data_IF_704309575736
#
_entry.id   IF_704309575736
#
_cell.length_a   1.000
_cell.length_b   1.000
_cell.length_c   1.000
_cell.angle_alpha   90.00
_cell.angle_beta   90.00
_cell.angle_gamma   90.00
#
_symmetry.space_group_name_H-M   'P 1'
#
loop_
_entity.id
_entity.type
_entity.pdbx_description
1 polymer ?
#
# COMPACT_ATOMS: atom_id res chain seq x y z
N UNK A 1 -24.12 -10.72 0.38
CA UNK A 1 -24.48 -9.15 -0.63
C UNK A 1 -24.14 -8.25 0.44
N UNK A 2 -24.74 -8.30 1.75
CA UNK A 2 -24.55 -6.92 2.56
C UNK A 2 -23.01 -7.12 3.27
N UNK A 3 -22.36 -8.19 3.49
CA UNK A 3 -21.55 -8.23 4.30
C UNK A 3 -20.03 -7.71 3.18
N UNK A 4 -20.42 -8.32 2.06
CA UNK A 4 -19.36 -7.68 1.08
C UNK A 4 -19.46 -6.22 0.81
N UNK A 5 -20.98 -6.01 0.75
CA UNK A 5 -20.54 -4.23 0.55
C UNK A 5 -19.82 -3.33 1.96
N UNK A 6 -20.10 -4.26 3.18
CA UNK A 6 -19.31 -3.51 4.27
C UNK A 6 -18.10 -3.76 4.14
N UNK A 7 -17.73 -4.70 4.03
CA UNK A 7 -16.22 -5.14 4.01
C UNK A 7 -15.66 -4.27 2.94
N UNK A 8 -16.20 -4.24 1.71
CA UNK A 8 -15.84 -2.98 0.35
C UNK A 8 -15.45 -1.45 1.02
N UNK A 9 -16.37 -1.34 2.15
CA UNK A 9 -16.46 -0.08 2.20
C UNK A 9 -15.25 -0.09 3.02
N UNK A 10 -14.55 -0.64 4.05
CA UNK A 10 -14.41 -1.14 5.50
C UNK A 10 -12.73 -0.92 4.33
N UNK A 11 -12.74 -1.06 3.17
CA UNK A 11 -11.14 -1.20 2.84
C UNK A 11 -10.86 -0.30 1.36
N UNK A 12 -11.89 0.84 1.58
CA UNK A 12 -11.73 1.78 0.69
C UNK A 12 -11.33 3.12 1.21
N UNK A 13 -9.95 3.75 1.13
CA UNK A 13 -9.13 4.43 1.13
C UNK A 13 -9.24 5.53 0.24
N UNK A 14 -9.12 6.86 1.13
CA UNK A 14 -9.33 8.22 0.09
C UNK A 14 -8.06 8.84 0.18
N UNK A 15 -7.08 9.25 -1.19
CA UNK A 15 -5.71 9.82 -0.69
C UNK A 15 -5.61 10.91 -1.86
N UNK A 16 -4.71 12.30 -1.42
CA UNK A 16 -4.94 13.51 -1.90
C UNK A 16 -3.48 13.52 -2.91
N UNK A 17 -3.19 13.17 -4.16
CA UNK A 17 -1.81 13.85 -4.76
C UNK A 17 -1.92 14.89 -5.01
N UNK A 18 -1.04 15.81 -4.21
CA UNK A 18 -0.78 17.13 -4.98
C UNK A 18 0.56 17.88 -5.30
N UNK A 19 1.11 18.34 -6.73
CA UNK A 19 1.92 18.04 -7.12
C UNK A 19 2.24 18.83 -8.10
N UNK A 20 3.53 18.83 -8.12
CA UNK A 20 3.92 20.45 -9.59
C UNK A 20 4.96 19.64 -9.97
N UNK A 21 5.84 20.06 -11.26
CA UNK A 21 6.68 19.67 -12.27
C UNK A 21 7.88 19.06 -11.27
N UNK A 22 7.95 19.03 -10.10
CA UNK A 22 9.18 18.52 -9.44
C UNK A 22 9.37 17.54 -8.74
N UNK A 23 7.86 17.89 -8.22
CA UNK A 23 7.62 17.02 -6.57
C UNK A 23 6.18 16.34 -6.51
N UNK A 24 6.15 15.89 -5.88
CA UNK A 24 4.46 15.35 -5.44
C UNK A 24 4.10 14.85 -3.52
N UNK A 25 3.46 15.08 -3.35
CA UNK A 25 2.94 14.74 -2.09
C UNK A 25 1.53 13.54 -1.94
N UNK A 26 1.89 12.61 -1.28
CA UNK A 26 0.80 11.51 -1.88
C UNK A 26 0.47 11.68 0.00
N UNK A 27 -0.54 11.21 0.08
CA UNK A 27 -1.27 11.41 1.35
C UNK A 27 -2.35 10.40 1.63
N UNK A 28 -2.89 9.80 2.72
CA UNK A 28 -4.01 9.59 3.12
C UNK A 28 -5.26 10.68 3.56
N UNK A 29 -6.35 10.61 3.27
CA UNK A 29 -7.00 11.59 4.18
C UNK A 29 -7.64 11.16 5.22
N UNK A 30 -7.81 11.89 6.35
CA UNK A 30 -8.44 11.33 7.63
C UNK A 30 -9.41 11.18 7.39
N UNK A 31 -9.75 9.97 7.74
CA UNK A 31 -11.21 9.79 8.27
C UNK A 31 -11.90 9.98 9.63
N UNK A 32 -12.42 10.47 9.59
CA UNK A 32 -13.46 11.13 10.87
C UNK A 32 -14.28 9.66 11.28
N UNK A 33 -14.41 8.62 10.41
CA UNK A 33 -15.44 7.64 10.61
C UNK A 33 -14.81 6.75 11.71
N UNK A 34 -15.50 6.41 12.56
CA UNK A 34 -15.49 5.49 13.58
C UNK A 34 -15.26 4.23 13.09
N UNK A 35 -14.42 3.32 13.26
CA UNK A 35 -14.56 1.80 12.79
C UNK A 35 -15.73 1.38 13.70
N UNK A 36 -16.92 1.47 12.86
CA UNK A 36 -17.61 0.61 13.51
C UNK A 36 -17.46 -1.14 13.29
N UNK A 37 -17.02 -1.81 14.27
CA UNK A 37 -17.09 -2.80 14.53
C UNK A 37 -18.29 -3.70 14.89
N UNK A 38 -19.54 -3.58 14.24
CA UNK A 38 -20.50 -4.31 14.12
C UNK A 38 -20.40 -5.84 14.71
N UNK A 39 -20.82 -6.15 15.73
CA UNK A 39 -21.13 -7.62 15.79
C UNK A 39 -20.18 -8.70 17.17
N UNK A 40 -20.93 -8.75 18.31
CA UNK A 40 -20.10 -9.13 19.30
C UNK A 40 -19.17 -10.35 19.49
N UNK A 41 -18.97 -10.99 18.39
CA UNK A 41 -18.11 -12.10 17.93
C UNK A 41 -16.96 -12.70 17.01
N UNK A 42 -16.21 -11.53 16.51
CA UNK A 42 -15.62 -11.21 15.48
C UNK A 42 -14.81 -10.32 15.46
N UNK A 43 -13.56 -10.27 16.65
CA UNK A 43 -12.69 -8.96 16.00
C UNK A 43 -11.77 -9.14 15.00
N UNK A 44 -12.06 -8.68 14.13
CA UNK A 44 -10.49 -7.71 12.73
C UNK A 44 -9.67 -7.20 13.40
N UNK A 45 -8.63 -7.55 13.99
CA UNK A 45 -7.79 -6.53 14.30
C UNK A 45 -6.95 -6.10 13.00
N UNK A 46 -7.75 -5.19 12.38
CA UNK A 46 -6.93 -4.89 11.01
C UNK A 46 -5.55 -3.72 11.95
N UNK A 47 -4.70 -4.29 11.94
CA UNK A 47 -3.19 -3.58 12.15
C UNK A 47 -2.10 -2.95 11.48
N UNK A 48 -3.20 -2.06 10.17
CA UNK A 48 -2.99 -1.23 9.84
C UNK A 48 -2.95 0.46 10.32
N UNK A 49 -1.83 0.47 11.45
CA UNK A 49 -1.49 1.50 12.02
C UNK A 49 -1.17 2.79 11.51
N UNK A 50 -2.36 2.93 10.56
CA UNK A 50 -2.84 4.03 10.45
C UNK A 50 -2.60 5.59 10.77
N UNK A 51 -1.36 5.64 11.20
CA UNK A 51 -0.59 6.95 11.00
C UNK A 51 -0.46 7.85 9.43
N UNK A 52 -0.79 9.28 9.77
CA UNK A 52 -0.53 9.79 8.23
C UNK A 52 0.53 9.59 7.32
N UNK A 53 0.18 8.38 7.15
CA UNK A 53 1.87 8.36 6.07
C UNK A 53 1.68 9.07 4.79
N UNK A 54 2.65 9.81 4.87
CA UNK A 54 3.00 10.95 3.69
C UNK A 54 3.91 10.54 2.73
N UNK A 55 3.88 10.08 1.55
CA UNK A 55 4.74 9.78 0.60
C UNK A 55 5.07 11.15 -0.59
N UNK A 56 6.52 11.48 -0.30
CA UNK A 56 7.38 12.47 -0.52
C UNK A 56 7.66 12.15 -1.92
N UNK A 57 7.91 12.81 -3.39
CA UNK A 57 8.75 12.15 -4.28
C UNK A 57 8.95 13.48 -5.11
N UNK A 58 10.18 13.25 -5.18
CA UNK A 58 11.20 14.60 -6.53
C UNK A 58 11.45 13.66 -7.46
N UNK A 59 10.87 13.58 -8.05
CA UNK A 59 10.54 13.56 -9.63
C UNK A 59 11.85 13.90 -10.16
N UNK A 60 12.06 15.26 -10.17
CA UNK A 60 13.52 15.73 -10.79
C UNK A 60 14.68 15.19 -10.36
N UNK A 61 15.20 14.91 -8.85
CA UNK A 61 16.30 14.05 -8.04
C UNK A 61 16.11 13.26 -8.14
N UNK A 62 15.06 12.05 -8.74
CA UNK A 62 14.54 10.53 -8.43
C UNK A 62 14.76 10.17 -7.17
N UNK A 63 14.63 10.93 -6.04
CA UNK A 63 14.53 10.36 -4.54
C UNK A 63 13.32 10.66 -3.81
N UNK A 64 12.57 9.88 -3.17
CA UNK A 64 11.14 9.71 -1.92
C UNK A 64 11.85 9.90 -0.94
N UNK A 65 10.89 10.25 0.15
CA UNK A 65 10.80 10.20 1.30
C UNK A 65 9.51 9.64 1.56
N UNK A 66 9.24 8.47 2.38
CA UNK A 66 8.00 7.98 2.91
C UNK A 66 7.90 8.07 4.58
N UNK A 67 7.50 9.02 4.83
CA UNK A 67 7.34 8.77 6.55
C UNK A 67 5.93 7.51 6.93
N UNK A 68 6.22 6.83 7.44
CA UNK A 68 5.54 5.93 8.05
C UNK A 68 5.39 5.91 9.83
N UNK A 69 3.81 6.01 10.04
CA UNK A 69 3.68 5.91 11.16
C UNK A 69 4.09 4.09 11.58
N UNK A 70 4.81 3.45 12.45
CA UNK A 70 4.85 2.04 12.43
C UNK A 70 4.80 2.04 13.91
N UNK A 71 3.73 1.10 15.09
CA UNK A 71 3.44 1.16 16.14
C UNK A 71 3.79 2.13 16.87
N UNK A 72 3.24 3.14 16.57
CA UNK A 72 4.12 4.70 17.31
C UNK A 72 5.08 5.04 17.18
N UNK A 73 5.81 4.65 16.39
CA UNK A 73 7.50 5.09 15.89
C UNK A 73 7.47 5.49 14.79
N UNK A 74 7.32 6.82 14.20
CA UNK A 74 7.86 7.24 12.75
C UNK A 74 8.92 7.09 11.93
N UNK A 75 9.34 6.63 11.42
CA UNK A 75 10.45 6.54 10.68
C UNK A 75 10.40 7.37 9.02
N UNK A 76 11.20 8.01 8.61
CA UNK A 76 11.74 8.67 7.41
C UNK A 76 12.35 7.72 6.31
N UNK A 77 11.30 6.97 5.33
CA UNK A 77 12.46 5.74 4.71
C UNK A 77 12.28 6.50 3.32
N UNK A 78 14.13 6.76 3.00
CA UNK A 78 14.49 7.79 2.04
C UNK A 78 15.21 6.66 0.97
N UNK A 79 14.89 7.07 -0.49
CA UNK A 79 15.65 6.29 -1.10
C UNK A 79 15.11 6.60 -2.46
N UNK A 80 16.18 6.54 -3.53
CA UNK A 80 15.72 6.37 -4.55
C UNK A 80 14.42 6.30 -5.33
N UNK A 81 14.23 6.93 -6.03
CA UNK A 81 13.01 6.47 -7.18
C UNK A 81 13.30 5.25 -8.22
N UNK A 82 12.96 4.42 -7.89
CA UNK A 82 13.37 3.15 -8.91
C UNK A 82 12.52 3.13 -10.64
N UNK A 83 13.14 3.36 -11.10
CA UNK A 83 12.70 3.13 -13.02
C UNK A 83 11.88 2.41 -12.90
N UNK A 84 10.38 2.63 -13.59
CA UNK A 84 9.29 1.29 -13.88
C UNK A 84 9.52 1.39 -15.70
N UNK A 85 9.87 -0.08 -15.90
CA UNK A 85 9.73 -0.33 -17.63
C UNK A 85 8.82 -0.40 -17.87
N UNK A 86 7.29 0.51 -18.26
CA UNK A 86 6.50 0.60 -18.75
C UNK A 86 6.12 0.36 -20.33
N UNK A 87 5.52 -0.59 -20.59
CA UNK A 87 5.07 -1.07 -22.07
C UNK A 87 3.84 -0.34 -22.22
N UNK A 88 3.81 0.86 -23.21
CA UNK A 88 3.07 1.25 -23.90
C UNK A 88 1.89 0.67 -24.75
N UNK A 89 0.75 0.76 -24.64
CA UNK A 89 -0.59 0.04 -25.04
C UNK A 89 -1.45 0.83 -26.15
N UNK A 90 -1.85 0.34 -27.33
CA UNK A 90 -2.57 1.64 -28.00
C UNK A 90 -4.23 1.07 -27.20
N UNK A 91 -4.37 0.75 -26.19
CA UNK A 91 -5.88 0.61 -25.87
C UNK A 91 -5.87 2.20 -25.45
N UNK A 92 -7.35 2.58 -25.13
CA UNK A 92 -7.36 4.12 -24.90
C UNK A 92 -8.75 3.81 -23.86
N UNK A 93 -9.14 4.41 -23.17
CA UNK A 93 -10.51 4.61 -22.55
C UNK A 93 -10.68 6.46 -21.70
N UNK A 94 -11.94 6.73 -21.46
CA UNK A 94 -12.17 8.35 -20.80
C UNK A 94 -11.99 7.68 -19.56
N UNK A 95 -11.36 8.81 -18.42
CA UNK A 95 -11.65 8.59 -16.89
C UNK A 95 -12.33 10.24 -16.38
N UNK A 96 -13.28 10.32 -16.31
CA UNK A 96 -13.81 11.44 -16.10
C UNK A 96 -13.82 11.91 -17.23
N UNK A 97 -13.15 13.28 -17.86
CA UNK A 97 -13.40 14.04 -19.00
C UNK A 97 -12.21 13.55 -19.45
N UNK A 98 -10.91 12.81 -19.18
CA UNK A 98 -9.57 13.12 -19.50
C UNK A 98 -9.39 11.45 -20.77
N UNK A 99 -8.71 12.01 -22.08
CA UNK A 99 -8.70 10.61 -22.49
C UNK A 99 -7.66 10.16 -21.76
N UNK A 100 -7.42 8.76 -21.62
CA UNK A 100 -6.16 7.69 -20.59
C UNK A 100 -5.67 6.64 -21.84
N UNK A 101 -4.25 6.44 -21.80
CA UNK A 101 -3.91 5.52 -22.56
C UNK A 101 -3.46 4.40 -21.71
N UNK A 102 -3.00 3.34 -22.12
CA UNK A 102 -2.76 2.12 -21.25
C UNK A 102 -1.48 1.83 -21.35
N UNK A 103 -0.90 1.45 -19.98
CA UNK A 103 0.46 1.13 -20.27
C UNK A 103 0.34 -0.03 -19.14
N UNK A 104 1.49 -1.18 -19.52
CA UNK A 104 1.61 -2.11 -18.25
C UNK A 104 3.13 -2.71 -18.10
N UNK A 105 3.50 -2.67 -16.91
CA UNK A 105 4.94 -3.75 -16.62
C UNK A 105 4.58 -5.07 -15.91
N UNK A 106 5.54 -5.63 -16.32
CA UNK A 106 5.82 -6.98 -15.10
C UNK A 106 6.35 -6.71 -13.64
N UNK A 107 5.98 -7.10 -12.45
CA UNK A 107 7.20 -7.28 -10.77
C UNK A 107 7.14 -8.81 -11.03
N UNK A 108 7.62 -8.88 -9.96
CA UNK A 108 8.21 -10.24 -8.76
C UNK A 108 7.60 -9.66 -7.85
N UNK A 109 6.31 -10.65 -7.44
CA UNK A 109 6.08 -10.39 -6.19
C UNK A 109 6.35 -11.66 -5.50
N UNK A 110 6.62 -11.60 -4.37
CA UNK A 110 6.28 -13.03 -3.31
C UNK A 110 5.03 -13.75 -3.11
N UNK A 111 4.91 -14.62 -3.86
CA UNK A 111 3.81 -15.63 -3.47
C UNK A 111 3.06 -15.11 -2.05
N UNK A 112 1.85 -14.99 -2.00
CA UNK A 112 0.72 -15.13 -0.66
C UNK A 112 1.05 -16.20 0.02
N UNK A 113 1.87 -16.31 0.81
CA UNK A 113 1.64 -17.43 1.89
C UNK A 113 0.47 -17.44 2.27
N UNK A 114 -0.59 -18.54 1.97
CA UNK A 114 -1.22 -19.41 2.31
C UNK A 114 -1.24 -19.18 3.81
N UNK A 115 -1.80 -18.70 4.59
CA UNK A 115 -1.54 -18.87 5.84
C UNK A 115 -3.21 -19.97 6.18
N UNK A 116 -3.35 -20.98 5.98
CA UNK A 116 -4.10 -21.74 6.38
C UNK A 116 -4.33 -21.46 7.80
N UNK A 117 -5.59 -21.11 7.66
CA UNK A 117 -6.38 -20.78 9.35
C UNK A 117 -6.13 -21.95 9.81
N UNK A 118 -5.57 -21.85 11.40
CA UNK A 118 -5.49 -22.93 12.10
C UNK A 118 -7.09 -23.69 12.35
N UNK A 119 -6.71 -24.59 11.67
CA UNK A 119 -7.82 -25.74 11.59
C UNK A 119 -7.40 -26.72 13.28
N UNK A 120 -8.69 -26.24 14.19
CA UNK A 120 -8.02 -26.59 15.58
C UNK A 120 -7.92 -28.63 16.14
N UNK A 121 -8.12 -28.91 15.01
CA UNK A 121 -7.75 -30.52 14.87
C UNK A 121 -6.83 -31.31 14.68
N UNK A 122 -5.94 -30.68 13.72
CA UNK A 122 -4.58 -31.99 13.16
C UNK A 122 -3.55 -31.20 14.07
N UNK A 123 -2.71 -32.39 14.22
CA UNK A 123 -1.75 -32.67 15.30
C UNK A 123 -0.04 -31.95 13.97
N UNK A 124 -0.51 -30.59 14.61
CA UNK A 124 0.84 -30.33 14.20
C UNK A 124 1.98 -31.00 13.67
N UNK A 125 2.39 -31.62 12.77
CA UNK A 125 4.10 -32.79 12.63
C UNK A 125 4.75 -31.39 12.56
N UNK A 126 6.04 -30.68 13.22
CA UNK A 126 7.07 -30.08 13.46
C UNK A 126 7.43 -30.52 11.74
N UNK A 127 6.96 -30.06 10.86
CA UNK A 127 7.89 -29.82 9.77
C UNK A 127 9.03 -28.73 9.95
N UNK A 128 10.26 -28.97 10.08
CA UNK A 128 11.20 -28.35 10.41
C UNK A 128 10.80 -27.14 8.60
N UNK A 129 11.10 -25.82 9.03
CA UNK A 129 10.82 -24.13 8.55
C UNK A 129 12.03 -24.81 7.61
N UNK A 130 12.52 -25.58 6.81
CA UNK A 130 13.71 -25.20 5.61
C UNK A 130 13.22 -23.79 5.63
N UNK A 131 14.11 -22.87 5.21
CA UNK A 131 14.37 -21.40 4.59
C UNK A 131 13.74 -21.44 3.11
N UNK A 132 12.38 -22.28 2.81
CA UNK A 132 12.24 -21.81 1.35
C UNK A 132 12.12 -20.36 1.27
N UNK A 133 13.14 -19.98 0.31
CA UNK A 133 12.91 -18.74 -0.29
C UNK A 133 11.55 -18.19 -1.11
N UNK A 134 11.06 -17.39 -0.67
CA UNK A 134 9.45 -17.03 -1.34
C UNK A 134 9.46 -17.48 -2.37
N UNK A 135 8.51 -18.45 -3.03
CA UNK A 135 8.03 -18.27 -4.30
C UNK A 135 7.98 -17.18 -4.78
N UNK A 136 8.55 -16.42 -5.74
CA UNK A 136 8.28 -15.92 -6.91
C UNK A 136 6.96 -15.39 -7.44
N UNK A 137 6.33 -14.98 -8.01
CA UNK A 137 5.23 -14.76 -9.01
C UNK A 137 5.27 -13.79 -10.08
N UNK A 138 5.12 -13.81 -11.28
CA UNK A 138 4.83 -12.16 -11.40
C UNK A 138 4.00 -11.66 -12.04
N UNK A 139 3.51 -10.70 -11.61
CA UNK A 139 2.12 -9.88 -11.34
C UNK A 139 2.42 -8.96 -12.50
N UNK A 140 1.55 -8.78 -13.35
CA UNK A 140 0.92 -7.40 -14.52
C UNK A 140 0.57 -6.27 -13.49
N UNK A 141 1.12 -5.15 -13.86
CA UNK A 141 -0.07 -3.97 -13.08
C UNK A 141 -0.13 -3.04 -14.41
N UNK A 142 -1.12 -2.69 -14.45
CA UNK A 142 -1.73 -1.90 -15.42
C UNK A 142 -2.04 -0.52 -14.99
N UNK A 143 -1.45 0.83 -15.69
CA UNK A 143 -2.09 1.83 -15.74
C UNK A 143 -2.56 2.65 -16.75
N UNK A 144 -3.45 3.52 -16.17
CA UNK A 144 -4.24 4.27 -17.43
C UNK A 144 -3.46 5.98 -16.97
N UNK A 145 -3.21 6.50 -17.92
CA UNK A 145 -2.49 7.91 -17.85
C UNK A 145 -2.85 8.88 -19.17
N UNK A 146 -3.22 10.15 -18.57
CA UNK A 146 -3.59 11.31 -19.68
C UNK A 146 -2.64 12.30 -19.72
N UNK A 147 -2.37 12.15 -21.32
CA UNK A 147 -1.39 13.57 -21.89
C UNK A 147 -1.41 14.73 -21.72
N UNK A 148 -3.42 15.02 -21.66
CA UNK A 148 -3.99 16.25 -20.79
C UNK A 148 -3.10 17.10 -19.56
N UNK A 149 -2.73 16.27 -18.84
CA UNK A 149 -1.77 16.66 -17.60
C UNK A 149 -0.25 16.03 -17.71
N UNK A 150 0.76 16.94 -18.50
CA UNK A 150 2.43 16.53 -19.05
C UNK A 150 3.29 16.27 -17.95
N UNK A 151 2.74 15.54 -16.63
CA UNK A 151 3.35 15.01 -15.39
C UNK A 151 3.87 13.99 -15.13
N UNK A 152 5.54 13.49 -14.87
CA UNK A 152 5.45 12.21 -15.00
C UNK A 152 5.48 11.94 -13.43
N UNK A 153 4.13 11.37 -13.02
CA UNK A 153 3.88 11.51 -12.02
C UNK A 153 2.48 10.49 -11.81
N UNK A 154 2.26 9.99 -10.26
CA UNK A 154 1.16 9.50 -10.36
C UNK A 154 0.77 8.88 -8.69
N UNK A 155 -0.34 8.31 -8.33
CA UNK A 155 -0.45 7.87 -7.17
C UNK A 155 0.41 7.27 -6.40
N UNK A 156 0.91 6.81 -5.10
CA UNK A 156 1.87 5.64 -4.25
C UNK A 156 2.88 6.04 -5.07
N UNK A 157 3.61 4.95 -5.12
CA UNK A 157 5.32 4.61 -5.86
C UNK A 157 5.23 4.91 -7.88
N UNK A 158 4.17 4.65 -8.21
CA UNK A 158 3.71 4.74 -9.54
C UNK A 158 4.02 6.11 -10.24
N UNK A 159 5.19 6.19 -11.20
CA UNK A 159 5.51 7.40 -11.83
C UNK A 159 6.50 6.97 -13.04
N UNK A 160 6.49 7.76 -14.11
CA UNK A 160 7.34 7.03 -15.07
C UNK A 160 6.56 7.27 -16.34
N UNK A 161 5.14 7.61 -17.01
CA UNK A 161 5.00 7.98 -17.99
C UNK A 161 4.61 9.22 -18.35
N UNK A 162 4.38 9.68 -19.57
CA UNK A 162 4.79 10.87 -20.06
C UNK A 162 3.37 11.92 -19.71
N UNK A 163 2.53 11.03 -19.00
CA UNK A 163 1.41 12.05 -18.36
C UNK A 163 0.88 11.22 -16.72
N UNK A 164 0.34 11.75 -16.31
CA UNK A 164 -0.67 11.88 -14.86
C UNK A 164 -1.28 10.32 -15.39
N UNK A 165 -0.95 9.88 -14.27
CA UNK A 165 -1.51 8.33 -14.01
C UNK A 165 -2.69 8.57 -13.63
N UNK A 166 -4.13 8.26 -13.45
CA UNK A 166 -5.37 8.65 -13.49
C UNK A 166 -5.79 7.12 -12.25
N UNK A 167 -5.38 6.28 -13.10
CA UNK A 167 -5.88 4.48 -12.78
C UNK A 167 -4.88 3.69 -12.99
N UNK A 168 -4.33 2.62 -11.36
CA UNK A 168 -3.78 1.59 -11.27
C UNK A 168 -4.28 0.35 -11.07
N UNK A 169 -4.27 -0.47 -11.33
CA UNK A 169 -4.09 -1.77 -11.35
C UNK A 169 -3.08 -2.57 -10.63
N UNK A 170 -3.34 -3.15 -9.55
CA UNK A 170 -1.56 -3.66 -9.29
C UNK A 170 -2.39 -5.28 -8.59
N UNK A 171 -3.07 -5.98 -9.28
CA UNK A 171 -3.42 -7.42 -8.55
C UNK A 171 -4.71 -7.07 -7.72
N UNK A 172 -4.45 -7.08 -6.71
CA UNK A 172 -5.78 -6.86 -5.43
C UNK A 172 -6.01 -5.45 -5.17
N UNK A 173 -5.00 -4.40 -5.30
CA UNK A 173 -5.10 -2.75 -5.59
C UNK A 173 -5.72 -2.44 -6.53
N UNK A 174 -6.73 -1.80 -6.41
CA UNK A 174 -6.75 -0.35 -7.28
C UNK A 174 -6.95 0.98 -6.89
N UNK A 175 -6.47 1.49 -7.55
CA UNK A 175 -6.14 3.23 -7.55
C UNK A 175 -6.73 3.76 -8.22
N UNK A 176 -7.96 4.57 -8.29
CA UNK A 176 -8.44 5.35 -9.24
C UNK A 176 -9.10 6.70 -8.76
N UNK A 177 -8.29 7.70 -9.29
CA UNK A 177 -8.75 9.19 -9.78
C UNK A 177 -10.16 9.55 -9.93
N UNK A 178 -10.92 9.93 -8.49
CA UNK A 178 -11.89 10.80 -8.93
C UNK A 178 -12.18 12.20 -9.61
N UNK A 179 -11.36 12.86 -9.17
CA UNK A 179 -11.19 14.52 -9.39
C UNK A 179 -9.77 14.61 -8.97
N UNK A 180 -9.66 15.36 -10.46
CA UNK A 180 -8.13 16.49 -11.17
C UNK A 180 -8.71 17.86 -10.69
N UNK A 181 -7.58 18.72 -9.79
CA UNK A 181 -8.17 19.94 -9.95
C UNK A 181 -6.78 20.93 -10.20
N UNK A 182 -6.77 21.28 -11.25
CA UNK A 182 -5.92 22.27 -12.45
C UNK A 182 -5.18 23.44 -11.31
N UNK A 183 -4.39 23.85 -10.93
CA UNK A 183 -3.93 25.52 -10.56
C UNK A 183 -4.81 25.67 -9.36
N UNK A 184 -5.15 25.00 -8.30
CA UNK A 184 -5.86 25.55 -7.21
C UNK A 184 -5.90 26.79 -7.15
N UNK A 185 -7.26 27.66 -6.45
CA UNK A 185 -6.98 28.75 -5.77
C UNK A 185 -6.25 29.15 -5.00
N UNK A 186 -6.11 28.20 -3.55
CA UNK A 186 -5.23 27.86 -2.48
C UNK A 186 -3.46 27.39 -3.03
N UNK A 187 -2.56 27.89 -2.86
CA UNK A 187 -1.28 27.35 -2.81
C UNK A 187 -0.99 26.31 -2.04
N UNK A 188 -0.77 25.20 -2.85
CA UNK A 188 -0.47 24.23 -1.74
C UNK A 188 0.93 23.78 -1.76
N UNK A 189 1.72 23.69 -0.87
CA UNK A 189 2.83 23.74 0.05
C UNK A 189 3.32 22.33 -0.53
N UNK A 190 4.30 22.00 -1.23
CA UNK A 190 4.87 20.36 -1.35
C UNK A 190 6.44 20.54 -0.63
N UNK A 191 6.09 19.91 0.66
CA UNK A 191 6.90 19.73 1.82
C UNK A 191 7.72 18.51 2.07
N UNK A 192 8.86 18.20 1.89
CA UNK A 192 9.41 17.22 2.48
C UNK A 192 9.23 16.58 3.57
N UNK A 193 8.42 15.53 4.15
CA UNK A 193 8.53 15.58 5.69
C UNK A 193 9.95 15.14 6.29
N UNK A 194 10.31 15.78 7.54
CA UNK A 194 10.65 15.73 8.51
C UNK A 194 11.21 15.19 9.75
N UNK A 195 9.84 14.78 9.92
CA UNK A 195 9.90 14.30 11.22
C UNK A 195 9.68 12.54 11.31
N UNK A 196 11.00 11.95 11.60
CA UNK A 196 11.00 10.83 12.40
C UNK A 196 12.49 10.51 11.99
N UNK A 197 12.50 9.24 12.69
CA UNK A 197 13.75 8.68 12.38
C UNK A 197 14.31 7.97 10.87
N UNK A 198 14.95 8.76 10.21
CA UNK A 198 15.92 8.36 8.91
C UNK A 198 16.77 7.31 8.69
N UNK A 199 15.75 5.90 8.01
CA UNK A 199 16.44 4.77 7.40
C UNK A 199 16.22 4.49 5.67
N UNK A 200 16.67 3.76 5.39
CA UNK A 200 16.57 3.50 4.25
C UNK A 200 15.63 2.24 3.57
N UNK A 201 15.26 1.73 2.56
CA UNK A 201 13.98 1.05 2.13
C UNK A 201 14.96 -0.49 2.86
N UNK A 202 15.65 -0.96 2.68
CA UNK A 202 16.43 -2.37 2.76
C UNK A 202 16.09 -2.30 4.71
N UNK A 203 16.85 -1.10 5.37
CA UNK A 203 16.63 -0.92 7.03
C UNK A 203 15.21 -1.40 7.45
N UNK A 204 14.48 -0.44 6.50
CA UNK A 204 12.95 -0.16 7.17
C UNK A 204 12.52 -1.87 6.97
N UNK A 205 12.55 -2.62 5.97
CA UNK A 205 12.13 -3.66 5.43
C UNK A 205 12.73 -4.80 6.52
N UNK A 206 13.84 -4.59 7.17
CA UNK A 206 14.83 -5.69 7.95
C UNK A 206 14.53 -5.83 9.18
N UNK A 207 13.59 -3.96 9.73
CA UNK A 207 12.84 -3.53 10.92
C UNK A 207 11.25 -4.34 10.68
N UNK A 208 10.97 -3.70 9.67
CA UNK A 208 9.41 -4.55 9.86
C UNK A 208 9.46 -5.95 10.05
N UNK A 209 10.26 -6.94 9.12
CA UNK A 209 10.53 -8.45 9.64
C UNK A 209 10.82 -8.86 10.92
N UNK A 210 11.38 -8.27 11.47
CA UNK A 210 12.01 -8.42 12.78
C UNK A 210 10.69 -8.42 14.19
N UNK A 211 9.95 -6.77 13.47
CA UNK A 211 8.72 -7.02 14.38
C UNK A 211 7.48 -7.99 14.30
N UNK A 212 7.36 -8.21 12.52
CA UNK A 212 6.71 -9.39 12.39
C UNK A 212 7.03 -10.76 13.16
N UNK A 213 8.12 -10.80 13.04
CA UNK A 213 8.55 -11.97 13.96
C UNK A 213 8.11 -11.99 15.42
N UNK A 214 8.71 -10.79 15.79
CA UNK A 214 8.04 -10.49 17.42
C UNK A 214 6.45 -10.78 18.13
N UNK A 215 6.32 -10.16 16.71
CA UNK A 215 4.34 -10.24 16.96
C UNK A 215 3.90 -11.40 16.76
N UNK A 216 4.03 -12.89 15.82
CA UNK A 216 4.33 -14.08 15.53
C UNK A 216 4.39 -14.69 16.65
N UNK A 217 5.76 -14.46 17.66
CA UNK A 217 6.08 -15.24 18.96
C UNK A 217 4.94 -15.32 19.73
N UNK A 218 4.56 -13.92 20.02
CA UNK A 218 4.05 -13.30 20.83
C UNK A 218 2.36 -13.76 21.03
N UNK A 219 1.84 -13.96 19.95
CA UNK A 219 0.94 -14.67 20.13
C UNK A 219 0.72 -15.78 19.19
N UNK A 220 1.56 -16.82 19.20
CA UNK A 220 2.02 -18.23 18.76
C UNK A 220 0.78 -18.74 20.24
N UNK A 221 -0.03 -19.85 20.31
CA UNK A 221 -0.45 -20.46 21.16
C UNK A 221 0.46 -21.51 21.98
N UNK A 222 1.12 -20.87 23.17
CA UNK A 222 1.81 -21.30 24.34
C UNK A 222 1.02 -22.81 24.56
N UNK A 223 1.56 -24.23 24.22
CA UNK A 223 0.72 -25.40 24.70
C UNK A 223 0.93 -25.28 26.20
N UNK A 224 -0.52 -25.28 26.34
CA UNK A 224 -1.10 -25.17 27.86
C UNK A 224 -2.75 -24.10 28.04
N UNK A 225 -3.39 -25.26 27.77
CA UNK A 225 -5.14 -24.55 28.27
C UNK A 225 -5.29 -23.33 28.36
N UNK A 226 -5.48 -23.36 27.17
CA UNK A 226 -7.13 -22.30 27.94
C UNK A 226 -8.47 -22.18 26.49
N UNK A 227 -9.42 -22.47 27.21
CA UNK A 227 -10.64 -22.46 26.05
C UNK A 227 -10.95 -21.22 25.25
N UNK A 228 -10.96 -21.52 23.92
CA UNK A 228 -11.89 -20.93 23.00
C UNK A 228 -12.18 -19.90 22.40
N UNK A 229 -11.21 -18.94 22.48
CA UNK A 229 -11.37 -17.54 21.62
C UNK A 229 -10.35 -17.54 20.48
N UNK A 230 -10.45 -17.91 19.39
CA UNK A 230 -9.63 -17.60 18.02
C UNK A 230 -10.05 -15.83 17.44
N UNK A 231 -8.03 -15.79 17.66
CA UNK A 231 -8.19 -14.46 17.17
C UNK A 231 -7.75 -14.52 15.83
N UNK A 232 -8.47 -13.59 14.93
CA UNK A 232 -7.16 -14.22 12.97
C UNK A 232 -6.73 -12.94 12.65
N UNK A 233 -5.40 -12.99 12.59
CA UNK A 233 -4.75 -11.49 12.46
C UNK A 233 -4.74 -11.86 10.55
N UNK A 234 -5.21 -10.49 10.11
CA UNK A 234 -4.76 -10.16 8.80
C UNK A 234 -3.61 -9.15 8.74
N UNK A 235 -2.59 -9.26 8.45
CA UNK A 235 -1.33 -8.63 7.83
C UNK A 235 -1.42 -8.00 6.36
N UNK A 236 -2.08 -6.71 6.11
CA UNK A 236 -2.36 -6.94 4.71
C UNK A 236 -0.11 -6.17 4.24
N UNK A 237 -0.63 -6.44 2.78
CA UNK A 237 0.90 -5.72 2.63
C UNK A 237 0.54 -5.12 1.17
#
# INVERSE_FOLDING_TARGET
KQMQAMLKKQFQKTYTLSFNKEASIYKEEESLAPLQVGGSDFQVMVVDAGGSDVLYKNTKNKIYTDQKDTMGKVFLVKDDIEKIDWKLEKETKFIGQYQCFKATYVKMVSKPSTFSGISVNEQIEEKDEEENEPEMIERVVTAWYTLEVPVNNGPAMYQGLPGLILEVHDGKLNIVCSKVIINPESKIEILEPSKGKEVNREDYDKIMEKKRKEMLERYAPRNGRRNGESIEIRIGG
#
